data_IF_255797953865
#
_entry.id   IF_255797953865
#
_cell.length_a   1.000
_cell.length_b   1.000
_cell.length_c   1.000
_cell.angle_alpha   90.00
_cell.angle_beta   90.00
_cell.angle_gamma   90.00
#
_symmetry.space_group_name_H-M   'P 1'
#
loop_
_entity.id
_entity.type
_entity.pdbx_description
1 polymer ?
#
# COMPACT_ATOMS: atom_id res chain seq x y z
N UNK A 1 3.21 17.49 -5.14
CA UNK A 1 3.18 15.90 -4.64
C UNK A 1 2.21 15.24 -5.63
N UNK A 2 2.50 13.97 -6.35
CA UNK A 2 1.98 12.90 -7.12
C UNK A 2 1.34 12.28 -6.87
N UNK A 3 0.26 11.53 -7.41
CA UNK A 3 -0.35 10.19 -7.09
C UNK A 3 0.69 9.57 -7.49
N UNK A 4 0.50 7.99 -6.65
CA UNK A 4 1.34 6.86 -6.63
C UNK A 4 0.62 6.49 -7.58
N UNK A 5 0.54 5.66 -8.80
CA UNK A 5 0.30 4.56 -9.36
C UNK A 5 1.32 3.73 -8.62
N UNK A 6 0.79 2.80 -7.77
CA UNK A 6 1.45 1.93 -7.03
C UNK A 6 2.07 0.95 -7.66
N UNK A 7 3.31 1.34 -7.93
CA UNK A 7 4.38 0.72 -8.95
C UNK A 7 5.53 0.83 -8.22
N UNK A 8 5.96 0.10 -7.08
CA UNK A 8 7.43 0.14 -6.32
C UNK A 8 8.27 -0.67 -7.56
N UNK A 9 9.20 -0.28 -7.97
CA UNK A 9 10.26 -0.33 -8.76
C UNK A 9 11.80 -0.63 -7.76
N UNK A 10 11.85 -2.30 -7.55
CA UNK A 10 13.15 -1.94 -6.47
C UNK A 10 14.49 -2.19 -7.54
N UNK A 11 15.36 -1.43 -7.47
CA UNK A 11 16.95 -1.55 -8.04
C UNK A 11 17.82 -1.71 -6.85
N UNK A 12 18.15 -3.05 -6.88
CA UNK A 12 19.08 -3.64 -6.56
C UNK A 12 21.02 -3.13 -6.83
N UNK A 13 21.15 -2.41 -5.77
CA UNK A 13 22.87 -1.95 -6.29
C UNK A 13 23.98 -2.59 -5.34
N UNK A 14 24.86 -3.25 -6.11
CA UNK A 14 25.88 -3.87 -5.15
C UNK A 14 27.02 -2.99 -4.71
N UNK A 15 27.10 -2.28 -3.56
CA UNK A 15 27.89 -1.78 -2.87
C UNK A 15 28.76 -2.20 -2.17
N UNK A 16 30.29 -1.83 -2.31
CA UNK A 16 31.34 -2.68 -1.89
C UNK A 16 32.08 -2.07 -0.73
N UNK A 17 31.91 -2.56 0.21
CA UNK A 17 32.54 -1.95 1.68
C UNK A 17 33.76 -3.16 2.01
N UNK A 18 35.01 -2.42 2.53
CA UNK A 18 35.64 -3.05 3.16
C UNK A 18 35.39 -4.74 2.36
N UNK A 19 35.56 -5.09 0.96
CA UNK A 19 35.61 -6.26 0.41
C UNK A 19 34.23 -6.79 0.44
N UNK A 20 33.52 -6.41 1.71
CA UNK A 20 32.39 -7.08 1.70
C UNK A 20 30.95 -6.62 0.56
N UNK A 21 30.63 -7.36 -0.08
CA UNK A 21 29.06 -7.12 -0.79
C UNK A 21 27.65 -6.82 0.08
N UNK A 22 27.64 -5.34 -0.28
CA UNK A 22 26.38 -4.63 0.79
C UNK A 22 25.24 -4.68 -0.32
N UNK A 23 24.15 -5.29 -0.76
CA UNK A 23 22.63 -5.06 -1.56
C UNK A 23 22.08 -3.92 -0.92
N UNK A 24 22.35 -2.64 -1.39
CA UNK A 24 21.22 -1.52 -1.14
C UNK A 24 20.57 -1.67 -1.83
N UNK A 25 19.16 -2.03 -1.70
CA UNK A 25 18.11 -1.71 -2.49
C UNK A 25 17.48 -0.07 -2.13
N UNK A 26 17.38 0.03 -3.46
CA UNK A 26 16.13 1.50 -3.27
C UNK A 26 15.31 1.67 -3.57
N UNK A 27 14.20 1.76 -3.25
CA UNK A 27 12.82 1.68 -3.44
C UNK A 27 12.54 3.12 -4.07
N UNK A 28 11.89 3.35 -5.23
CA UNK A 28 11.30 4.31 -6.48
C UNK A 28 9.73 3.96 -6.27
N UNK A 29 9.63 5.08 -6.82
CA UNK A 29 8.20 5.33 -7.04
C UNK A 29 7.96 5.55 -9.00
N UNK A 30 7.25 5.07 -9.50
CA UNK A 30 6.96 4.97 -10.97
C UNK A 30 5.29 5.34 -10.90
N UNK A 31 4.89 5.16 -12.20
CA UNK A 31 3.66 5.85 -12.88
C UNK A 31 3.26 6.68 -12.34
N UNK A 32 3.45 8.02 -12.87
CA UNK A 32 3.11 9.02 -12.68
C UNK A 32 1.82 9.57 -13.74
N UNK A 33 0.89 8.09 -14.13
CA UNK A 33 0.08 8.32 -15.46
C UNK A 33 -1.34 8.96 -14.95
N UNK A 34 -1.71 8.83 -13.53
CA UNK A 34 -2.69 9.11 -12.68
C UNK A 34 -2.46 10.84 -12.01
N UNK A 35 -1.32 11.00 -11.91
CA UNK A 35 -0.59 12.11 -11.03
C UNK A 35 -1.43 13.59 -11.27
N UNK A 36 -1.83 14.08 -9.59
CA UNK A 36 -2.85 15.60 -9.81
C UNK A 36 -1.97 16.53 -9.47
N UNK A 37 -2.01 18.03 -10.41
CA UNK A 37 -1.16 19.19 -9.73
C UNK A 37 -2.38 19.57 -8.79
N UNK A 38 -2.32 19.15 -7.33
CA UNK A 38 -2.92 19.44 -6.49
C UNK A 38 -2.80 21.38 -5.59
N UNK A 39 -1.89 21.53 -6.18
CA UNK A 39 -1.60 23.09 -5.73
C UNK A 39 -0.68 24.07 -6.67
N UNK A 40 -1.75 24.19 -8.37
CA UNK A 40 -1.25 24.86 -8.79
C UNK A 40 -0.75 26.61 -8.87
N UNK A 41 0.64 27.16 -8.73
CA UNK A 41 1.22 28.48 -8.07
C UNK A 41 0.97 28.41 -7.01
N UNK A 42 0.77 27.59 -6.41
CA UNK A 42 0.77 27.72 -4.42
C UNK A 42 -0.75 27.64 -4.17
N UNK A 43 -1.69 28.00 -5.12
CA UNK A 43 -3.00 28.04 -4.98
C UNK A 43 -3.51 26.22 -4.86
N UNK A 44 -3.90 25.98 -3.48
CA UNK A 44 -4.76 24.70 -3.18
C UNK A 44 -5.94 24.35 -4.06
N UNK A 45 -6.10 23.71 -4.81
CA UNK A 45 -7.43 23.36 -4.95
C UNK A 45 -8.43 23.03 -3.78
N UNK A 46 -10.00 23.43 -4.12
CA UNK A 46 -10.77 23.70 -2.81
C UNK A 46 -11.34 22.40 -2.53
N UNK A 47 -12.00 21.57 -1.83
CA UNK A 47 -12.56 20.70 -1.50
C UNK A 47 -14.05 20.90 -2.58
N UNK A 48 -14.08 20.20 -2.75
CA UNK A 48 -15.84 19.77 -3.62
C UNK A 48 -15.82 18.75 -4.22
N UNK A 49 -16.85 18.08 -3.54
CA UNK A 49 -17.71 16.58 -4.08
C UNK A 49 -17.81 16.55 -5.28
N UNK A 50 -17.58 15.32 -6.22
CA UNK A 50 -18.16 15.31 -7.30
C UNK A 50 -18.38 13.63 -7.96
N UNK A 51 -20.19 13.02 -7.54
CA UNK A 51 -20.18 11.70 -8.03
C UNK A 51 -19.75 11.21 -9.09
N UNK A 52 -19.55 12.50 -10.29
CA UNK A 52 -19.42 11.90 -11.31
C UNK A 52 -17.66 11.37 -11.44
N UNK A 53 -17.06 11.97 -10.76
CA UNK A 53 -15.92 11.56 -10.63
C UNK A 53 -15.29 10.98 -10.05
N UNK A 54 -16.27 9.89 -9.17
CA UNK A 54 -15.71 9.27 -8.14
C UNK A 54 -15.20 8.27 -8.53
N UNK A 55 -14.42 6.89 -7.32
CA UNK A 55 -13.96 5.87 -7.49
C UNK A 55 -12.83 6.04 -8.78
N UNK A 56 -12.14 6.90 -8.88
CA UNK A 56 -11.09 6.96 -9.72
C UNK A 56 -9.71 6.08 -9.04
N UNK A 57 -9.22 5.52 -9.75
CA UNK A 57 -7.74 4.63 -9.55
C UNK A 57 -8.49 3.02 -9.02
N UNK A 58 -7.03 2.46 -8.63
CA UNK A 58 -7.26 1.48 -8.05
C UNK A 58 -8.17 1.33 -7.39
N UNK A 59 -9.44 0.95 -6.91
CA UNK A 59 -10.35 0.42 -6.20
C UNK A 59 -10.11 -0.04 -4.99
N UNK A 60 -9.14 -0.77 -4.74
CA UNK A 60 -8.15 -1.52 -3.56
C UNK A 60 -7.52 -0.82 -2.62
N UNK A 61 -6.82 0.67 -3.38
CA UNK A 61 -6.05 1.20 -2.66
C UNK A 61 -6.60 3.26 -2.36
N UNK A 62 -7.25 3.38 -3.22
CA UNK A 62 -8.16 4.81 -3.65
C UNK A 62 -8.22 5.70 -2.21
N UNK A 63 -8.20 6.91 -2.17
CA UNK A 63 -8.60 7.32 -0.95
C UNK A 63 -10.10 7.49 -1.35
N UNK A 64 -10.35 7.59 0.25
CA UNK A 64 -12.07 8.37 0.24
C UNK A 64 -13.12 9.40 -0.65
N UNK A 65 -11.15 10.55 -0.13
CA UNK A 65 -11.33 11.81 -1.22
C UNK A 65 -11.50 10.83 -2.88
N UNK A 66 -11.06 10.29 -3.23
CA UNK A 66 -10.85 9.72 -4.72
C UNK A 66 -12.37 8.89 -4.78
N UNK A 67 -12.82 8.09 -4.00
CA UNK A 67 -14.09 7.64 -4.00
C UNK A 67 -15.13 8.71 -3.97
N UNK A 68 -15.26 9.75 -3.17
CA UNK A 68 -16.08 11.31 -3.62
C UNK A 68 -16.14 11.94 -4.79
N UNK A 69 -15.10 11.66 -5.42
CA UNK A 69 -14.10 12.55 -6.49
C UNK A 69 -13.86 14.10 -6.24
N UNK A 70 -13.32 14.05 -5.29
CA UNK A 70 -12.80 15.16 -4.87
C UNK A 70 -11.56 15.00 -5.40
N UNK A 71 -11.28 15.76 -5.65
CA UNK A 71 -9.56 16.67 -6.39
C UNK A 71 -8.87 16.14 -5.39
N UNK A 72 -7.92 14.97 -5.84
CA UNK A 72 -6.58 14.36 -4.88
C UNK A 72 -5.61 15.92 -3.93
N UNK A 73 -5.69 15.27 -2.90
CA UNK A 73 -4.65 16.31 -1.76
C UNK A 73 -3.70 15.43 -1.33
N UNK A 74 -2.65 15.85 -0.49
CA UNK A 74 -1.94 15.53 0.43
C UNK A 74 -2.35 14.49 1.20
N UNK A 75 -3.20 14.58 1.75
CA UNK A 75 -3.82 13.11 2.78
C UNK A 75 -4.30 11.90 2.05
N UNK A 76 -4.79 12.51 1.03
CA UNK A 76 -5.27 11.16 -0.05
C UNK A 76 -4.24 10.26 -0.38
N UNK A 77 -2.77 11.11 -0.73
CA UNK A 77 -1.67 10.16 -0.84
C UNK A 77 -1.22 9.15 0.67
N UNK A 78 -1.70 9.71 1.36
CA UNK A 78 -0.38 9.37 2.75
C UNK A 78 -1.78 7.84 3.25
N UNK A 79 -3.00 8.25 2.94
CA UNK A 79 -4.43 7.47 3.40
C UNK A 79 -4.02 6.08 2.32
N UNK A 80 -3.65 6.35 1.14
CA UNK A 80 -3.33 5.18 -0.06
C UNK A 80 -2.28 4.44 0.46
N UNK A 81 -1.02 5.20 1.10
CA UNK A 81 0.32 4.33 1.48
C UNK A 81 -0.22 3.68 2.62
N UNK A 82 -1.07 4.38 3.88
CA UNK A 82 -1.66 3.61 4.66
C UNK A 82 -2.07 1.80 4.12
N UNK A 83 -2.67 2.37 3.37
CA UNK A 83 -3.85 0.92 2.87
C UNK A 83 -2.37 -0.11 2.27
N UNK A 84 -1.86 0.38 1.89
CA UNK A 84 -0.54 -0.35 1.02
C UNK A 84 0.13 -0.90 2.12
N UNK A 85 0.50 -0.21 3.18
CA UNK A 85 1.16 -1.12 4.38
C UNK A 85 0.96 -1.97 5.29
N UNK A 86 -1.23 -1.33 4.90
CA UNK A 86 -1.71 -2.55 5.83
C UNK A 86 -2.09 -3.84 4.86
N UNK A 87 -2.01 -3.80 3.44
CA UNK A 87 -1.97 -4.82 2.62
C UNK A 87 -0.82 -5.69 2.64
N UNK A 88 0.34 -5.19 2.79
CA UNK A 88 1.46 -5.94 2.60
C UNK A 88 1.76 -6.53 4.19
N UNK A 89 1.30 -5.70 5.26
CA UNK A 89 1.64 -6.77 6.27
C UNK A 89 0.55 -7.76 6.38
N UNK A 90 -0.44 -7.56 6.14
CA UNK A 90 -1.43 -8.91 6.23
C UNK A 90 -1.99 -9.52 5.16
N UNK A 91 -1.28 -9.46 4.20
CA UNK A 91 -1.53 -10.20 2.95
C UNK A 91 -2.85 -9.86 1.98
N UNK A 92 -4.07 -9.23 2.64
CA UNK A 92 -4.97 -8.70 2.09
C UNK A 92 -5.82 -7.86 3.19
N UNK A 93 -6.63 -6.85 2.17
CA UNK A 93 -7.12 -5.55 3.11
C UNK A 93 -8.91 -6.17 3.47
N UNK A 94 -9.64 -5.60 4.57
CA UNK A 94 -11.33 -6.35 4.73
C UNK A 94 -12.02 -6.05 3.63
N UNK A 95 -11.66 -5.43 2.23
CA UNK A 95 -12.94 -5.08 1.42
C UNK A 95 -12.37 -5.86 0.27
N UNK A 96 -11.32 -6.92 0.08
CA UNK A 96 -10.61 -7.67 -1.27
C UNK A 96 -11.84 -8.21 -2.11
N UNK A 97 -12.79 -8.60 -1.20
CA UNK A 97 -13.79 -9.39 -1.79
C UNK A 97 -15.07 -8.45 -2.44
N UNK A 98 -14.92 -7.11 -1.75
CA UNK A 98 -16.01 -6.45 -2.31
C UNK A 98 -15.57 -5.00 -3.77
N UNK A 99 -14.15 -5.84 -4.49
CA UNK A 99 -13.81 -4.53 -5.17
C UNK A 99 -14.35 -4.18 -6.29
N UNK A 100 -15.41 -5.10 -6.93
CA UNK A 100 -16.60 -4.67 -7.71
C UNK A 100 -17.49 -3.80 -7.33
N UNK A 101 -17.38 -3.62 -6.58
CA UNK A 101 -18.50 -2.50 -5.60
C UNK A 101 -18.06 -1.38 -5.28
N UNK A 102 -17.79 -0.37 -5.79
CA UNK A 102 -16.25 0.73 -5.28
C UNK A 102 -17.19 1.42 -4.20
N UNK A 103 -18.75 0.94 -4.03
CA UNK A 103 -19.72 2.00 -2.69
C UNK A 103 -19.74 0.83 -1.69
N UNK A 104 -19.62 -0.21 -1.58
CA UNK A 104 -19.06 -1.24 -0.80
C UNK A 104 -17.40 -1.17 -0.15
N UNK A 105 -16.69 -0.69 -0.95
CA UNK A 105 -15.30 -0.21 -0.29
C UNK A 105 -15.25 0.60 -0.17
N UNK A 106 -15.59 1.94 -0.53
CA UNK A 106 -15.71 3.18 0.28
C UNK A 106 -16.36 2.82 2.08
N UNK A 107 -17.51 2.49 1.78
CA UNK A 107 -18.27 2.25 3.27
C UNK A 107 -17.48 1.58 4.18
N UNK A 108 -16.76 0.40 3.99
CA UNK A 108 -15.55 -0.65 4.22
C UNK A 108 -14.20 0.39 4.97
N UNK A 109 -13.84 1.47 3.88
CA UNK A 109 -12.58 2.05 4.45
C UNK A 109 -13.15 3.32 5.16
N UNK A 110 -14.46 3.57 5.28
CA UNK A 110 -14.85 4.57 5.92
C UNK A 110 -15.05 3.87 7.67
N UNK A 111 -15.54 3.17 7.75
CA UNK A 111 -15.43 2.25 8.89
C UNK A 111 -14.33 1.74 9.75
N UNK A 112 -13.19 1.37 8.66
CA UNK A 112 -11.78 0.99 9.01
C UNK A 112 -10.94 2.54 9.78
N UNK A 113 -11.94 3.75 8.81
CA UNK A 113 -10.93 4.97 9.62
C UNK A 113 -11.48 5.37 10.55
N UNK A 114 -13.32 5.22 10.96
CA UNK A 114 -13.89 5.79 11.79
C UNK A 114 -13.42 4.88 13.27
N UNK A 115 -13.58 3.39 13.06
CA UNK A 115 -12.89 2.68 14.46
C UNK A 115 -11.71 2.47 14.59
N UNK A 116 -10.60 3.31 14.22
CA UNK A 116 -9.22 3.92 14.61
C UNK A 116 -9.19 4.00 15.91
N UNK A 117 -7.72 3.43 16.81
CA UNK A 117 -6.99 2.22 16.34
C UNK A 117 -7.58 0.59 16.27
N UNK A 118 -8.71 0.20 16.58
CA UNK A 118 -9.17 -0.45 16.89
C UNK A 118 -9.53 -1.49 15.46
N UNK A 119 -9.97 -1.02 14.50
CA UNK A 119 -10.09 -1.63 13.55
C UNK A 119 -9.00 -2.39 12.64
N UNK A 120 -7.69 -1.83 12.67
CA UNK A 120 -6.41 -1.99 12.43
C UNK A 120 -5.98 -3.10 13.03
N UNK A 121 -5.68 -2.84 14.66
CA UNK A 121 -5.20 -3.54 15.44
C UNK A 121 -5.77 -4.75 15.69
N UNK A 122 -7.33 -5.29 15.65
CA UNK A 122 -7.70 -6.43 15.14
C UNK A 122 -7.65 -7.23 13.96
N UNK A 123 -7.28 -6.45 12.94
CA UNK A 123 -7.18 -6.83 11.48
C UNK A 123 -6.10 -7.84 11.42
N UNK A 124 -4.70 -6.93 11.17
CA UNK A 124 -3.37 -7.36 11.68
C UNK A 124 -2.78 -7.97 12.49
N UNK A 125 -1.82 -8.52 12.55
CA UNK A 125 -1.07 -9.69 13.52
C UNK A 125 -0.33 -8.20 14.60
N UNK A 126 0.17 -9.15 15.61
CA UNK A 126 0.24 -8.32 16.47
C UNK A 126 2.17 -7.19 15.75
N UNK A 127 1.96 -6.51 16.35
CA UNK A 127 2.87 -5.21 15.42
C UNK A 127 2.31 -4.93 14.37
N UNK A 128 1.57 -4.13 14.76
CA UNK A 128 0.40 -3.04 13.72
C UNK A 128 0.25 -2.20 14.30
N UNK A 129 0.57 -1.46 15.76
CA UNK A 129 0.22 -0.18 16.37
C UNK A 129 1.17 1.20 15.22
N UNK A 130 1.71 1.07 14.46
CA UNK A 130 2.48 1.83 13.98
C UNK A 130 1.38 1.92 12.78
N UNK A 131 1.25 1.30 11.95
CA UNK A 131 0.30 1.87 11.07
C UNK A 131 -1.00 2.04 11.37
N UNK A 132 -1.70 1.81 12.47
CA UNK A 132 -2.71 2.33 13.08
C UNK A 132 -2.59 3.94 13.29
N UNK A 133 -1.69 4.40 14.04
CA UNK A 133 -0.97 4.92 14.48
C UNK A 133 -1.12 6.45 13.13
N UNK A 134 -0.09 6.04 12.24
CA UNK A 134 -0.08 6.23 10.92
C UNK A 134 -1.66 6.76 10.36
N UNK A 135 -2.72 5.73 10.32
CA UNK A 135 -3.46 6.24 9.64
C UNK A 135 -4.59 6.99 10.31
N UNK A 136 -4.30 6.88 11.73
CA UNK A 136 -4.60 8.17 12.91
C UNK A 136 -4.25 9.32 12.18
N UNK A 137 -2.95 9.86 11.89
CA UNK A 137 -2.36 10.86 11.73
C UNK A 137 -3.02 11.33 9.87
N UNK A 138 -3.22 10.16 9.45
CA UNK A 138 -3.56 10.61 8.14
C UNK A 138 -5.29 10.69 7.53
N UNK A 139 -5.55 10.39 8.82
CA UNK A 139 -7.31 10.67 8.96
C UNK A 139 -7.34 12.00 9.08
N UNK A 140 -6.57 12.79 10.16
CA UNK A 140 -6.73 13.82 11.04
C UNK A 140 -6.39 15.04 10.46
N UNK A 141 -5.75 14.75 9.25
CA UNK A 141 -5.15 15.69 8.50
C UNK A 141 -6.57 16.65 7.63
N UNK A 142 -6.37 17.96 7.83
CA UNK A 142 -7.56 19.01 6.98
C UNK A 142 -6.69 18.85 5.97
N UNK A 143 -7.95 18.39 4.66
CA UNK A 143 -8.21 18.52 3.24
C UNK A 143 -6.67 19.35 2.33
N UNK A 144 -6.41 20.63 3.12
CA UNK A 144 -5.30 21.51 2.60
C UNK A 144 -4.46 21.25 3.56
N UNK A 145 -4.11 20.65 4.32
CA UNK A 145 -3.16 20.65 5.71
C UNK A 145 -1.62 20.00 4.86
N UNK A 146 -0.66 20.59 5.50
CA UNK A 146 0.58 20.35 4.75
C UNK A 146 0.75 19.00 5.96
N UNK A 147 0.84 17.80 5.57
CA UNK A 147 1.53 16.22 6.78
C UNK A 147 2.99 16.71 7.63
N UNK A 148 2.94 16.27 8.59
CA UNK A 148 4.24 16.30 9.44
C UNK A 148 4.37 15.43 9.09
N UNK A 149 5.45 15.10 7.75
CA UNK A 149 6.30 13.75 7.26
C UNK A 149 7.25 13.08 7.86
N UNK A 150 7.87 13.86 8.88
CA UNK A 150 8.72 13.64 9.93
C UNK A 150 8.03 12.70 11.10
N UNK A 151 6.97 13.68 11.62
CA UNK A 151 6.37 12.93 12.60
C UNK A 151 5.79 11.24 12.23
N UNK A 152 5.17 11.30 10.94
CA UNK A 152 4.60 9.89 9.80
C UNK A 152 6.04 9.15 9.63
N UNK A 153 7.34 9.88 9.80
CA UNK A 153 8.71 8.42 10.16
C UNK A 153 8.75 7.90 11.49
N UNK A 154 8.96 9.01 12.21
CA UNK A 154 8.90 8.31 13.49
C UNK A 154 7.92 7.63 14.00
N UNK A 155 6.78 7.67 13.98
CA UNK A 155 5.46 6.64 14.08
C UNK A 155 5.67 5.50 13.21
N UNK A 156 6.36 4.89 11.89
CA UNK A 156 7.32 3.76 11.54
C UNK A 156 8.35 3.28 12.04
N UNK A 157 9.15 4.18 12.51
CA UNK A 157 10.19 3.99 13.06
C UNK A 157 10.46 4.37 14.37
N UNK A 158 9.39 3.54 15.34
CA UNK A 158 9.85 4.62 17.12
C UNK A 158 10.99 4.27 17.86
N UNK A 159 11.82 3.30 17.44
CA UNK A 159 12.72 3.11 17.85
C UNK A 159 14.08 4.14 17.58
N UNK A 160 13.82 4.37 16.11
CA UNK A 160 14.53 5.37 15.40
C UNK A 160 16.25 4.11 14.98
N UNK A 161 15.90 3.38 14.85
CA UNK A 161 16.84 2.45 14.44
C UNK A 161 17.28 2.67 13.03
N UNK A 162 18.72 2.57 12.55
CA UNK A 162 18.79 2.38 10.91
C UNK A 162 18.45 1.62 10.25
N UNK A 163 17.91 2.94 8.97
CA UNK A 163 17.32 1.58 7.93
C UNK A 163 18.31 0.81 7.49
N UNK A 164 18.22 -0.33 7.85
CA UNK A 164 18.49 -1.73 7.13
C UNK A 164 19.00 -2.05 5.70
N UNK A 165 19.06 -2.88 5.27
CA UNK A 165 18.98 -3.11 3.67
C UNK A 165 17.42 -3.56 3.96
N UNK A 166 16.81 -3.57 2.31
CA UNK A 166 15.48 -4.31 2.29
C UNK A 166 15.35 -5.75 1.82
N UNK A 167 14.64 -6.05 3.01
CA UNK A 167 14.85 -7.49 2.88
C UNK A 167 13.06 -8.44 2.22
N UNK A 168 13.67 -9.37 0.88
CA UNK A 168 12.38 -9.92 0.02
C UNK A 168 12.49 -11.44 0.24
N UNK A 169 12.84 -12.09 1.34
CA UNK A 169 13.69 -13.48 1.43
C UNK A 169 12.22 -14.08 1.69
N UNK A 170 11.53 -14.83 0.49
CA UNK A 170 10.83 -16.11 0.41
C UNK A 170 11.61 -16.94 1.23
N UNK A 171 11.65 -17.85 2.71
CA UNK A 171 11.71 -18.63 2.49
C UNK A 171 11.12 -19.70 2.16
N UNK A 172 11.01 -20.45 1.44
CA UNK A 172 10.50 -21.60 0.68
C UNK A 172 9.72 -22.42 2.11
N UNK A 173 9.05 -22.25 2.52
CA UNK A 173 8.29 -23.33 3.45
C UNK A 173 8.37 -24.66 2.76
N UNK A 174 9.15 -25.55 2.59
CA UNK A 174 9.24 -26.82 2.13
C UNK A 174 8.51 -27.49 3.29
N UNK A 175 6.93 -27.39 2.64
CA UNK A 175 6.20 -28.63 3.37
C UNK A 175 6.43 -29.81 2.94
N UNK A 176 7.05 -30.78 3.37
CA UNK A 176 7.24 -32.36 3.55
C UNK A 176 5.93 -32.46 3.37
N UNK A 177 4.97 -32.69 2.14
CA UNK A 177 3.95 -33.39 1.90
C UNK A 177 4.46 -35.08 1.19
N UNK A 178 3.88 -35.68 1.83
CA UNK A 178 4.51 -37.26 1.63
C UNK A 178 4.27 -37.54 0.26
N UNK A 179 5.19 -37.84 -0.61
CA UNK A 179 5.13 -38.38 -1.61
C UNK A 179 3.82 -39.28 -1.90
N UNK A 180 2.95 -38.43 -2.87
CA UNK A 180 1.60 -39.80 -3.09
C UNK A 180 2.30 -40.83 -3.92
N UNK A 181 1.95 -42.18 -3.68
CA UNK A 181 2.32 -43.46 -4.04
C UNK A 181 1.73 -43.61 -5.59
N UNK A 182 2.63 -43.80 -6.51
CA UNK A 182 2.28 -43.62 -8.07
C UNK A 182 1.98 -44.73 -8.23
N UNK A 183 0.47 -44.53 -9.17
CA UNK A 183 0.12 -45.68 -10.24
C UNK A 183 0.89 -45.60 -11.42
N UNK A 184 1.00 -46.27 -11.68
CA UNK A 184 1.61 -46.46 -13.07
C UNK A 184 0.59 -46.19 -14.37
N UNK A 185 0.51 -45.10 -14.69
CA UNK A 185 -0.51 -44.71 -16.41
C UNK A 185 0.20 -44.35 -17.18
N UNK A 186 0.18 -44.69 -18.35
CA UNK A 186 1.14 -44.57 -20.00
C UNK A 186 0.90 -43.10 -20.05
N UNK A 187 1.96 -42.63 -21.09
CA UNK A 187 2.38 -41.79 -21.95
C UNK A 187 1.18 -41.58 -22.71
N UNK A 188 1.39 -40.78 -23.26
CA UNK A 188 0.62 -39.54 -24.22
C UNK A 188 1.53 -37.97 -24.20
N UNK A 189 1.42 -37.85 -25.60
CA UNK A 189 2.75 -36.07 -26.23
C UNK A 189 1.55 -34.99 -25.99
N UNK A 190 1.78 -34.07 -25.03
CA UNK A 190 1.48 -32.46 -25.41
C UNK A 190 2.44 -32.13 -26.41
N UNK A 191 1.64 -32.17 -27.50
CA UNK A 191 1.87 -30.99 -28.57
C UNK A 191 0.72 -29.71 -28.82
N UNK A 192 0.53 -28.53 -28.74
CA UNK A 192 -0.01 -27.56 -28.86
C UNK A 192 -0.55 -26.61 -27.81
N UNK A 193 -0.74 -25.72 -27.36
CA UNK A 193 -0.91 -24.67 -27.95
C UNK A 193 -0.11 -22.92 -27.50
N UNK A 194 0.07 -22.29 -28.44
CA UNK A 194 0.01 -20.89 -28.42
C UNK A 194 -0.84 -19.97 -27.17
#
# INVERSE_FOLDING_TARGET
MLRIGICYIFRGQKHYYNHLSVHVFQVYLADYGLSYRYCPSGNHKQYQENPRKGHNGTIEFTSLDAHKGVALSRRSDLEILGYCLLRWLCGKLPWERNLKDPVAVQTAKTNLLDELPESVLKWAPSGSSEIAQYLLCARDLAYDEKPNYQMLRKILNPDGMPLGPLEFSTKEESLNMPAPNNPKVSNCPWNYLL
#
